data_IF_008661395619
#
_entry.id   IF_008661395619
#
_cell.length_a   1.000
_cell.length_b   1.000
_cell.length_c   1.000
_cell.angle_alpha   90.00
_cell.angle_beta   90.00
_cell.angle_gamma   90.00
#
_symmetry.space_group_name_H-M   'P 1'
#
loop_
_entity.id
_entity.type
_entity.pdbx_description
1 polymer ?
#
# COMPACT_ATOMS: atom_id res chain seq x y z
N UNK A 1 -10.01 -14.51 -0.20
CA UNK A 1 -8.97 -13.46 -0.41
C UNK A 1 -8.39 -13.84 -1.94
N UNK A 2 -8.31 -12.59 -2.47
CA UNK A 2 -7.27 -12.84 -3.80
C UNK A 2 -5.52 -12.45 -3.70
N UNK A 3 -4.83 -13.44 -3.29
CA UNK A 3 -3.22 -13.06 -2.71
C UNK A 3 -2.70 -13.25 -4.71
N UNK A 4 -1.78 -12.55 -4.76
CA UNK A 4 -1.30 -12.58 -6.43
C UNK A 4 0.11 -13.83 -5.80
N UNK A 5 0.18 -14.33 -6.93
CA UNK A 5 1.57 -14.81 -7.43
C UNK A 5 1.71 -16.06 -6.03
N UNK A 6 3.00 -15.96 -5.54
CA UNK A 6 3.61 -16.69 -4.80
C UNK A 6 2.67 -16.67 -3.72
N UNK A 7 2.20 -15.40 -3.13
CA UNK A 7 1.35 -15.32 -1.84
C UNK A 7 -0.16 -16.39 -2.21
N UNK A 8 -0.10 -16.36 -3.47
CA UNK A 8 -1.29 -17.45 -3.55
C UNK A 8 -1.37 -18.76 -3.45
N UNK A 9 0.23 -19.29 -3.97
CA UNK A 9 0.25 -20.96 -3.66
C UNK A 9 0.96 -21.05 -2.30
N UNK A 10 1.06 -19.44 -1.34
CA UNK A 10 1.32 -20.08 -0.09
C UNK A 10 0.20 -20.11 0.75
N UNK A 11 -1.47 -19.68 0.28
CA UNK A 11 -2.12 -19.58 0.99
C UNK A 11 -2.96 -20.80 0.72
N UNK A 12 -2.57 -21.51 -0.49
CA UNK A 12 -3.33 -22.72 -0.65
C UNK A 12 -2.32 -23.69 0.01
N UNK A 13 -1.14 -23.56 0.10
CA UNK A 13 -0.37 -24.52 0.51
C UNK A 13 -0.54 -24.93 2.38
N UNK A 14 -0.36 -23.64 3.17
CA UNK A 14 -0.37 -23.35 4.32
C UNK A 14 -1.45 -22.66 4.76
N UNK A 15 -2.38 -22.00 4.47
CA UNK A 15 -3.82 -21.23 4.67
C UNK A 15 -3.33 -19.80 4.12
N UNK A 16 -4.35 -19.14 4.46
CA UNK A 16 -4.73 -17.66 4.20
C UNK A 16 -3.47 -16.73 5.00
N UNK A 17 -3.54 -17.02 6.52
CA UNK A 17 -3.07 -16.61 7.24
C UNK A 17 -1.62 -16.61 7.58
N UNK A 18 -0.99 -17.92 7.00
CA UNK A 18 0.33 -17.74 6.78
C UNK A 18 0.92 -16.76 5.72
N UNK A 19 0.06 -16.93 4.95
CA UNK A 19 0.34 -15.75 3.48
C UNK A 19 0.69 -14.33 3.56
N UNK A 20 -1.05 -13.74 4.58
CA UNK A 20 -0.85 -12.63 5.31
C UNK A 20 0.23 -12.44 6.18
N UNK A 21 0.79 -13.40 7.10
CA UNK A 21 2.27 -12.75 7.86
C UNK A 21 3.13 -12.87 7.15
N UNK A 22 3.37 -13.22 5.96
CA UNK A 22 4.73 -13.69 5.34
C UNK A 22 4.65 -12.19 4.45
N UNK A 23 3.63 -11.78 3.72
CA UNK A 23 3.12 -10.78 3.16
C UNK A 23 3.33 -9.43 3.88
N UNK A 24 3.08 -9.28 5.18
CA UNK A 24 3.22 -8.53 6.45
C UNK A 24 4.98 -8.03 6.41
N UNK A 25 5.61 -9.56 6.67
CA UNK A 25 7.25 -9.40 7.43
C UNK A 25 7.77 -9.02 6.58
N UNK A 26 7.52 -9.46 5.06
CA UNK A 26 8.52 -9.54 3.94
C UNK A 26 7.98 -8.94 2.70
N UNK A 27 7.16 -8.47 2.74
CA UNK A 27 6.18 -7.98 1.33
C UNK A 27 7.20 -6.39 0.79
N UNK A 28 7.53 -6.81 -0.87
CA UNK A 28 7.71 -5.91 -0.79
C UNK A 28 9.79 -6.34 -1.40
N UNK A 29 10.38 -6.92 -0.49
CA UNK A 29 11.48 -7.60 -0.76
C UNK A 29 11.76 -9.11 -1.46
N UNK A 30 12.92 -9.14 -1.81
CA UNK A 30 13.65 -10.31 -2.30
C UNK A 30 13.90 -10.77 -1.24
N UNK A 31 13.54 -12.74 -0.57
CA UNK A 31 13.86 -13.10 0.02
C UNK A 31 14.63 -14.55 -0.43
N UNK A 32 15.11 -15.34 0.76
CA UNK A 32 15.78 -16.62 0.48
C UNK A 32 14.41 -17.01 1.20
N UNK A 33 14.39 -17.67 0.40
CA UNK A 33 13.02 -19.04 0.85
C UNK A 33 14.00 -20.27 1.00
N UNK A 34 13.88 -20.97 2.17
CA UNK A 34 14.35 -22.16 2.67
C UNK A 34 14.26 -23.26 1.52
N UNK A 35 15.24 -24.14 1.10
CA UNK A 35 14.53 -25.54 0.55
C UNK A 35 13.88 -26.22 2.03
N UNK A 36 13.68 -27.69 1.57
CA UNK A 36 12.58 -28.63 2.72
C UNK A 36 13.85 -28.99 3.04
N UNK A 37 15.14 -29.61 2.25
CA UNK A 37 16.17 -30.19 2.87
C UNK A 37 16.75 -29.06 4.14
N UNK A 38 17.10 -27.71 3.86
CA UNK A 38 17.23 -26.54 4.81
C UNK A 38 16.70 -26.89 6.50
N UNK A 39 15.30 -27.07 6.09
CA UNK A 39 14.51 -26.90 7.21
C UNK A 39 14.71 -27.60 7.76
N UNK A 40 14.47 -29.05 7.39
CA UNK A 40 14.77 -30.31 7.90
C UNK A 40 15.80 -30.49 8.78
N UNK A 41 16.95 -29.82 8.28
CA UNK A 41 18.46 -29.83 8.60
C UNK A 41 18.70 -29.26 10.10
N UNK A 42 17.42 -28.32 10.75
CA UNK A 42 17.27 -27.88 11.91
C UNK A 42 17.80 -26.45 12.24
N UNK A 43 18.37 -25.82 10.90
CA UNK A 43 18.51 -24.20 10.70
C UNK A 43 17.47 -23.37 11.67
N UNK A 44 17.07 -22.89 12.06
CA UNK A 44 16.01 -22.05 12.22
C UNK A 44 16.10 -20.45 11.35
N UNK A 45 15.45 -20.76 10.63
CA UNK A 45 14.49 -20.22 9.78
C UNK A 45 13.92 -19.07 9.20
N UNK A 46 13.41 -17.42 9.24
CA UNK A 46 12.75 -16.81 9.23
C UNK A 46 11.00 -17.51 8.95
N UNK A 47 11.25 -18.25 7.96
CA UNK A 47 9.99 -18.50 7.83
C UNK A 47 9.25 -19.84 8.79
N UNK A 48 10.33 -20.74 9.17
CA UNK A 48 9.28 -21.73 10.66
C UNK A 48 9.37 -20.35 11.66
N UNK A 49 9.96 -18.98 12.49
CA UNK A 49 9.83 -17.96 12.85
C UNK A 49 8.36 -17.65 12.74
N UNK A 50 8.09 -17.41 11.24
CA UNK A 50 6.97 -16.43 11.16
C UNK A 50 5.43 -17.47 11.24
N UNK A 51 5.42 -18.92 10.52
CA UNK A 51 4.56 -19.49 10.12
C UNK A 51 4.51 -20.76 10.72
N UNK A 52 5.49 -20.69 11.93
CA UNK A 52 5.72 -22.51 12.20
C UNK A 52 6.14 -23.45 11.47
N UNK A 53 6.38 -24.67 11.51
CA UNK A 53 7.53 -25.67 10.72
C UNK A 53 6.82 -25.87 10.14
N UNK A 54 5.31 -26.68 10.66
CA UNK A 54 4.19 -27.51 9.68
C UNK A 54 3.96 -26.63 8.35
N UNK A 55 3.82 -25.36 8.56
CA UNK A 55 3.58 -24.69 7.70
C UNK A 55 4.70 -24.05 6.24
N UNK A 56 5.54 -23.87 7.03
CA UNK A 56 7.14 -23.72 6.58
C UNK A 56 7.27 -24.77 5.03
N UNK A 57 7.26 -26.26 5.77
CA UNK A 57 7.29 -27.40 4.81
C UNK A 57 6.48 -27.24 3.97
N UNK A 58 5.21 -27.27 3.83
CA UNK A 58 4.27 -26.99 3.11
C UNK A 58 4.23 -26.07 1.96
N UNK A 59 5.28 -25.31 2.60
CA UNK A 59 5.49 -23.60 1.40
C UNK A 59 7.19 -24.02 0.96
N UNK A 60 7.59 -24.40 1.17
CA UNK A 60 9.26 -25.05 0.78
C UNK A 60 8.57 -26.20 -0.11
N UNK A 61 8.05 -27.13 0.00
CA UNK A 61 7.63 -27.92 -1.07
C UNK A 61 6.53 -27.29 -2.17
N UNK A 62 6.05 -26.99 -1.88
CA UNK A 62 4.97 -25.83 -3.18
C UNK A 62 6.04 -24.65 -3.57
N UNK A 63 6.55 -23.92 -3.31
CA UNK A 63 7.10 -23.09 -4.25
C UNK A 63 8.53 -22.68 -4.12
N UNK A 64 9.51 -23.87 -3.21
CA UNK A 64 10.89 -23.34 -3.08
C UNK A 64 11.70 -25.06 -3.10
N UNK A 65 11.21 -26.22 -3.94
CA UNK A 65 12.02 -27.06 -3.44
C UNK A 65 13.69 -27.14 -3.00
N UNK A 66 14.40 -26.20 -4.55
CA UNK A 66 15.42 -26.30 -3.99
C UNK A 66 15.75 -25.27 -3.73
N UNK A 67 15.33 -24.44 -3.03
CA UNK A 67 15.50 -23.21 -2.58
C UNK A 67 16.02 -21.66 -3.43
N UNK A 68 14.96 -20.90 -3.23
CA UNK A 68 15.16 -19.77 -4.31
C UNK A 68 14.69 -18.35 -3.64
N UNK A 69 15.43 -17.27 -4.42
CA UNK A 69 15.53 -16.29 -3.95
C UNK A 69 14.16 -15.41 -5.40
N UNK A 70 13.05 -15.31 -4.27
CA UNK A 70 11.70 -14.98 -4.65
C UNK A 70 11.51 -13.66 -4.12
N UNK A 71 10.71 -13.10 -5.06
CA UNK A 71 10.31 -11.33 -4.91
C UNK A 71 8.87 -11.79 -3.97
N UNK A 72 8.76 -11.32 -2.90
CA UNK A 72 7.40 -11.40 -1.95
C UNK A 72 6.53 -10.50 -2.64
N UNK A 73 5.36 -10.13 -2.82
CA UNK A 73 4.62 -9.21 -3.29
C UNK A 73 4.17 -8.54 -1.97
N UNK A 74 4.12 -7.15 -1.91
CA UNK A 74 3.35 -6.85 -1.04
C UNK A 74 1.68 -7.55 -0.36
N UNK A 75 1.27 -8.54 -1.20
CA UNK A 75 0.26 -8.89 -0.96
C UNK A 75 -1.26 -7.19 -0.62
N UNK A 76 -2.46 -8.02 -0.46
CA UNK A 76 -3.67 -6.99 -0.28
C UNK A 76 -3.34 -6.01 1.54
N UNK A 77 -2.19 -6.03 1.68
CA UNK A 77 -1.63 -5.04 3.18
C UNK A 77 -1.25 -4.27 2.69
N UNK A 78 -0.72 -4.34 0.86
CA UNK A 78 -0.02 -2.99 0.53
C UNK A 78 -0.62 -1.76 0.58
N UNK A 79 -0.10 -0.56 1.70
CA UNK A 79 -0.49 0.10 2.25
C UNK A 79 -0.71 1.72 0.87
N UNK A 80 -0.11 1.19 -0.15
CA UNK A 80 -0.16 1.97 -1.84
C UNK A 80 -1.46 1.42 -2.23
N UNK A 81 -1.49 0.32 -2.13
CA UNK A 81 -2.70 0.07 -3.43
C UNK A 81 -3.82 0.18 -2.11
N UNK A 82 -3.86 0.42 -0.50
CA UNK A 82 -5.25 1.02 -0.01
C UNK A 82 -4.97 2.69 -0.46
N UNK A 83 -3.98 3.14 -0.14
CA UNK A 83 -4.00 4.76 -0.32
C UNK A 83 -4.74 4.66 -1.67
N UNK A 84 -4.10 4.17 -2.67
CA UNK A 84 -5.16 4.40 -4.35
C UNK A 84 -6.54 3.73 -3.78
N UNK A 85 -6.78 2.89 -3.55
CA UNK A 85 -8.12 2.55 -3.64
C UNK A 85 -8.93 3.98 -2.82
N UNK A 86 -9.01 4.24 -1.51
CA UNK A 86 -8.84 5.20 -0.85
C UNK A 86 -8.94 6.55 -1.76
N UNK A 87 -7.96 6.80 -2.31
CA UNK A 87 -7.64 8.31 -3.39
C UNK A 87 -9.19 7.80 -4.21
N UNK A 88 -9.55 6.59 -5.11
CA UNK A 88 -10.64 6.56 -6.19
C UNK A 88 -11.80 6.41 -5.76
N UNK A 89 -11.81 6.09 -4.26
CA UNK A 89 -13.43 6.30 -3.86
C UNK A 89 -13.91 8.01 -3.98
N UNK A 90 -12.90 8.71 -3.18
CA UNK A 90 -13.00 9.95 -3.41
C UNK A 90 -12.85 10.50 -4.37
N UNK A 91 -12.43 10.40 -5.76
CA UNK A 91 -12.45 11.23 -6.78
C UNK A 91 -14.01 10.46 -7.00
N UNK A 92 -14.75 9.00 -7.34
CA UNK A 92 -15.91 8.55 -7.84
C UNK A 92 -16.57 9.19 -7.16
N UNK A 93 -16.42 9.86 -5.39
CA UNK A 93 -17.75 10.85 -4.50
C UNK A 93 -17.74 12.09 -5.41
N UNK A 94 -16.92 12.62 -6.28
CA UNK A 94 -16.74 13.73 -6.47
C UNK A 94 -16.01 14.95 -5.71
N UNK A 95 -15.18 14.46 -4.48
CA UNK A 95 -14.83 15.18 -4.15
C UNK A 95 -13.23 16.28 -4.61
N UNK A 96 -12.95 17.36 -4.84
CA UNK A 96 -11.90 18.08 -5.29
C UNK A 96 -10.17 17.67 -5.10
N UNK A 97 -10.24 17.66 -5.63
CA UNK A 97 -7.98 17.00 -5.57
C UNK A 97 -7.90 18.07 -4.07
N UNK A 98 -7.78 18.94 -3.89
CA UNK A 98 -7.31 19.66 -2.56
C UNK A 98 -7.98 18.95 -1.04
N UNK A 99 -9.02 18.35 -1.52
CA UNK A 99 -9.78 18.08 -0.31
C UNK A 99 -9.59 16.41 -0.20
N UNK A 100 -8.92 15.93 -1.35
CA UNK A 100 -8.75 14.50 -1.25
C UNK A 100 -6.80 14.08 -0.46
N UNK A 101 -6.16 15.45 -1.38
CA UNK A 101 -4.90 14.90 -0.96
C UNK A 101 -4.83 15.76 0.66
N UNK A 102 -5.71 16.36 1.49
CA UNK A 102 -5.60 16.55 2.73
C UNK A 102 -5.82 15.80 3.32
N UNK A 103 -7.09 14.86 3.43
CA UNK A 103 -7.69 13.34 3.73
C UNK A 103 -6.36 12.00 3.28
N UNK A 104 -5.76 12.15 2.19
CA UNK A 104 -5.07 10.60 2.66
C UNK A 104 -3.37 11.17 2.68
N UNK A 105 -2.90 12.71 2.59
CA UNK A 105 -1.80 12.75 2.78
C UNK A 105 -1.16 12.24 1.08
N UNK A 106 -1.97 12.67 0.32
CA UNK A 106 -1.09 12.28 -1.15
C UNK A 106 -0.85 13.20 -1.81
N UNK A 107 0.42 13.37 -3.10
CA UNK A 107 0.58 14.50 -3.92
C UNK A 107 -0.76 14.84 -4.52
N UNK A 108 -0.81 16.00 -5.40
CA UNK A 108 -1.96 16.50 -6.48
C UNK A 108 -1.89 15.37 -7.86
N UNK A 109 -0.19 15.41 -7.98
CA UNK A 109 0.08 14.81 -9.23
C UNK A 109 -0.40 13.12 -9.12
N UNK A 110 -0.53 12.94 -7.64
CA UNK A 110 -1.38 11.00 -7.75
C UNK A 110 -2.67 11.16 -7.85
N UNK A 111 -2.97 12.43 -7.37
CA UNK A 111 -4.83 12.31 -7.46
C UNK A 111 -5.48 12.52 -9.47
N UNK A 112 -4.59 13.14 -10.16
CA UNK A 112 -4.76 13.49 -10.83
C UNK A 112 -4.39 12.59 -12.24
N UNK A 113 -3.18 11.52 -11.78
CA UNK A 113 -3.06 9.91 -12.62
C UNK A 113 -4.39 9.26 -12.23
N UNK A 114 -4.54 8.75 -10.84
CA UNK A 114 -5.52 7.97 -10.46
C UNK A 114 -7.09 8.54 -11.58
N UNK A 115 -7.52 9.68 -11.17
CA UNK A 115 -8.77 10.15 -12.77
C UNK A 115 -7.81 10.08 -13.75
N UNK A 116 -6.77 10.23 -14.09
CA UNK A 116 -6.69 9.55 -15.61
C UNK A 116 -6.99 8.52 -16.16
N UNK A 117 -6.62 7.76 -15.12
CA UNK A 117 -6.72 6.26 -15.01
C UNK A 117 -8.39 5.77 -15.29
N UNK A 118 -9.22 5.94 -14.18
CA UNK A 118 -10.78 6.14 -13.82
C UNK A 118 -11.39 6.37 -15.61
N UNK A 119 -10.73 7.43 -15.81
CA UNK A 119 -11.23 7.84 -17.21
C UNK A 119 -11.25 7.35 -18.52
N UNK A 120 -9.78 6.32 -18.26
CA UNK A 120 -9.29 5.66 -19.05
C UNK A 120 -10.40 3.77 -19.21
N UNK A 121 -10.77 3.81 -17.94
CA UNK A 121 -11.51 2.39 -17.33
C UNK A 121 -12.63 3.27 -18.03
N UNK A 122 -13.06 4.57 -18.47
CA UNK A 122 -14.53 4.42 -18.44
C UNK A 122 -15.83 4.75 -17.68
N UNK A 123 -15.14 4.48 -16.04
CA UNK A 123 -15.72 4.43 -14.66
C UNK A 123 -16.03 6.12 -14.42
N UNK A 124 -15.78 7.39 -14.94
CA UNK A 124 -15.87 8.72 -15.15
C UNK A 124 -16.31 8.95 -16.09
N UNK A 125 -17.31 10.24 -16.38
CA UNK A 125 -17.98 10.29 -17.52
C UNK A 125 -17.20 12.03 -17.74
N UNK A 126 -17.52 12.52 -18.68
CA UNK A 126 -16.61 13.58 -19.23
C UNK A 126 -17.34 14.90 -18.51
N UNK A 127 -18.18 14.68 -17.59
CA UNK A 127 -18.85 16.17 -17.26
C UNK A 127 -18.41 15.87 -15.80
N UNK A 128 -17.83 14.97 -15.22
CA UNK A 128 -17.30 15.47 -13.54
C UNK A 128 -16.56 16.63 -13.28
N UNK A 129 -16.99 17.44 -12.49
CA UNK A 129 -16.97 18.87 -12.16
C UNK A 129 -15.20 18.70 -12.38
N UNK A 130 -14.62 19.96 -12.89
CA UNK A 130 -13.09 20.39 -12.72
C UNK A 130 -13.25 21.67 -12.13
N UNK A 131 -13.12 21.39 -10.86
CA UNK A 131 -12.43 21.89 -9.90
C UNK A 131 -14.17 23.17 -9.37
N UNK A 132 -14.99 22.75 -8.43
CA UNK A 132 -15.49 23.66 -8.04
C UNK A 132 -14.71 24.77 -6.85
N UNK A 133 -14.52 25.85 -7.17
CA UNK A 133 -13.55 26.36 -6.20
C UNK A 133 -13.57 26.16 -5.28
N UNK A 134 -12.62 25.95 -3.95
CA UNK A 134 -13.11 25.72 -2.40
C UNK A 134 -14.11 25.92 -1.82
N UNK A 135 -14.92 25.97 -1.62
CA UNK A 135 -16.29 26.74 -1.08
C UNK A 135 -15.58 27.07 0.39
N UNK A 136 -15.67 28.66 1.05
CA UNK A 136 -14.80 28.45 1.94
C UNK A 136 -14.66 28.21 3.18
N UNK A 137 -13.52 28.63 3.85
CA UNK A 137 -13.25 28.65 4.69
C UNK A 137 -12.20 29.45 5.60
N UNK A 138 -12.83 30.78 5.93
CA UNK A 138 -12.23 31.86 6.24
C UNK A 138 -10.94 31.96 7.22
N UNK A 139 -9.71 31.03 6.28
CA UNK A 139 -8.72 31.64 8.10
C UNK A 139 -8.44 32.83 8.35
N UNK A 140 -8.68 33.10 9.40
CA UNK A 140 -8.44 34.87 10.09
C UNK A 140 -7.11 35.18 9.97
N UNK A 141 -6.45 36.15 8.81
CA UNK A 141 -4.99 36.14 8.87
C UNK A 141 -4.88 37.39 10.26
N UNK A 142 -4.07 35.94 11.07
CA UNK A 142 -3.25 36.00 12.23
C UNK A 142 -1.85 36.46 11.66
N UNK A 143 -1.76 37.55 10.62
CA UNK A 143 -0.39 38.66 10.67
C UNK A 143 -0.32 39.29 11.69
N UNK A 144 0.48 39.05 12.57
CA UNK A 144 1.14 40.01 14.11
C UNK A 144 1.83 41.58 12.91
N UNK A 145 1.17 42.71 13.41
CA UNK A 145 1.87 43.79 12.64
C UNK A 145 2.86 43.97 13.81
N UNK A 146 4.19 43.80 13.08
CA UNK A 146 5.01 44.19 13.94
C UNK A 146 5.54 45.49 13.92
N UNK A 147 4.78 46.52 14.82
CA UNK A 147 4.69 47.71 15.64
C UNK A 147 6.34 48.05 15.35
N UNK A 148 6.51 49.08 13.96
CA UNK A 148 7.86 49.65 14.24
C UNK A 148 7.79 50.68 14.69
N UNK A 149 8.57 50.32 16.04
CA UNK A 149 8.67 51.28 17.30
C UNK A 149 9.93 52.47 16.70
N UNK A 150 9.35 53.60 16.37
CA UNK A 150 10.79 54.60 16.17
C UNK A 150 11.88 54.48 17.11
N UNK A 151 12.93 54.46 16.35
CA UNK A 151 13.98 55.06 17.39
C UNK A 151 14.36 56.27 17.50
N UNK A 152 14.04 57.57 18.34
CA UNK A 152 14.37 58.45 18.06
C UNK A 152 15.91 58.63 18.60
N UNK A 153 16.63 59.86 18.13
CA UNK A 153 18.33 60.09 18.00
C UNK A 153 19.16 60.00 19.15
#
# INVERSE_FOLDING_TARGET
MEFPGILAEIAEAAGEEAARKVAEARGGSRVYLPSVASLQSGRSSWLQELVGMDAALKIAEACAPIGVNVLIPLGPANPRKKMIASVRERILAGESVSQIVKAVRCTERTVERERQRLRAEGALSAAHPKDNPPSSSPTPDCRPTLDRKERPC
#
